data_IF_678629541695
#
_entry.id   IF_678629541695
#
_cell.length_a   1.000
_cell.length_b   1.000
_cell.length_c   1.000
_cell.angle_alpha   90.00
_cell.angle_beta   90.00
_cell.angle_gamma   90.00
#
_symmetry.space_group_name_H-M   'P 1'
#
loop_
_entity.id
_entity.type
_entity.pdbx_description
1 polymer ?
#
# COMPACT_ATOMS: atom_id res chain seq x y z
N UNK A 1 2.77 -90.53 8.24
CA UNK A 1 3.73 -89.78 8.23
C UNK A 1 2.99 -88.28 8.38
N UNK A 2 3.41 -87.61 9.31
CA UNK A 2 3.60 -86.03 9.68
C UNK A 2 2.21 -85.34 9.81
N UNK A 3 1.42 -84.38 10.85
CA UNK A 3 1.45 -84.11 11.45
C UNK A 3 0.74 -82.77 11.08
N UNK A 4 -0.22 -81.70 11.12
CA UNK A 4 -0.61 -81.60 12.19
C UNK A 4 -1.84 -80.41 12.23
N UNK A 5 -3.24 -80.66 13.27
CA UNK A 5 -3.72 -79.70 13.96
C UNK A 5 -3.97 -77.77 14.09
N UNK A 6 -4.78 -76.77 13.05
CA UNK A 6 -5.08 -76.77 14.01
C UNK A 6 -6.54 -75.92 13.42
N UNK A 7 -7.79 -75.60 13.78
CA UNK A 7 -8.85 -74.78 14.86
C UNK A 7 -9.26 -73.71 13.51
N UNK A 8 -10.51 -73.57 13.54
CA UNK A 8 -11.58 -73.54 13.78
C UNK A 8 -11.98 -71.70 13.69
N UNK A 9 -12.99 -71.85 13.16
CA UNK A 9 -14.27 -70.64 13.40
C UNK A 9 -13.62 -68.95 12.57
N UNK A 10 -14.51 -68.70 11.86
CA UNK A 10 -16.09 -67.38 12.71
C UNK A 10 -15.70 -66.21 11.60
N UNK A 11 -16.94 -65.89 10.86
CA UNK A 11 -17.61 -65.07 11.06
C UNK A 11 -17.96 -63.85 9.47
N UNK A 12 -18.55 -64.21 8.70
CA UNK A 12 -19.74 -63.49 8.01
C UNK A 12 -19.50 -62.02 9.01
N UNK A 13 -19.18 -61.07 8.07
CA UNK A 13 -20.17 -59.46 8.08
C UNK A 13 -19.97 -58.80 6.38
N UNK A 14 -21.33 -59.25 6.38
CA UNK A 14 -21.45 -58.16 5.18
C UNK A 14 -21.42 -56.48 5.43
N UNK A 15 -20.51 -56.19 4.53
CA UNK A 15 -20.48 -54.19 4.83
C UNK A 15 -20.61 -53.75 2.91
N UNK A 16 -22.14 -52.92 3.19
CA UNK A 16 -22.92 -52.66 1.59
C UNK A 16 -22.03 -51.29 2.18
N UNK A 17 -21.02 -50.84 0.40
CA UNK A 17 -20.65 -49.87 0.50
C UNK A 17 -21.00 -49.26 -0.36
N UNK A 18 -22.24 -48.40 0.37
CA UNK A 18 -23.13 -47.14 0.07
C UNK A 18 -21.65 -46.13 -0.55
N UNK A 19 -21.66 -45.46 -2.02
CA UNK A 19 -21.45 -44.43 -2.65
C UNK A 19 -21.75 -43.12 -1.80
N UNK A 20 -21.13 -42.69 -0.76
CA UNK A 20 -21.13 -41.54 -0.12
C UNK A 20 -21.03 -40.47 -1.30
N UNK A 21 -21.79 -39.80 -1.52
CA UNK A 21 -21.64 -38.41 -2.19
C UNK A 21 -20.99 -37.66 -1.36
N UNK A 22 -19.82 -37.73 -1.84
CA UNK A 22 -19.05 -36.47 -1.16
C UNK A 22 -19.57 -35.00 -1.65
N UNK A 23 -20.65 -34.41 -0.75
CA UNK A 23 -20.86 -33.11 -0.58
C UNK A 23 -19.63 -32.69 -0.43
N UNK A 24 -19.11 -32.50 -1.36
CA UNK A 24 -18.00 -31.42 -1.53
C UNK A 24 -18.18 -29.89 -0.77
N UNK A 25 -18.11 -30.07 0.33
CA UNK A 25 -18.48 -28.34 1.19
C UNK A 25 -18.12 -27.67 0.22
N UNK A 26 -19.15 -26.47 -0.03
CA UNK A 26 -18.68 -25.52 -0.76
C UNK A 26 -18.25 -24.59 0.26
N UNK A 27 -16.71 -24.60 0.23
CA UNK A 27 -15.88 -23.48 1.26
C UNK A 27 -16.89 -22.06 1.14
N UNK A 28 -17.55 -21.87 2.27
CA UNK A 28 -18.13 -20.43 3.17
C UNK A 28 -16.70 -19.34 2.50
N UNK A 29 -16.19 -19.16 1.52
CA UNK A 29 -15.75 -17.65 1.11
C UNK A 29 -16.77 -16.99 1.72
N UNK A 30 -16.91 -16.77 2.81
CA UNK A 30 -17.53 -15.38 3.74
C UNK A 30 -16.44 -14.55 3.80
N UNK A 31 -16.47 -13.54 2.45
CA UNK A 31 -15.59 -12.45 2.34
C UNK A 31 -14.67 -11.98 3.30
N UNK A 32 -13.57 -12.27 3.01
CA UNK A 32 -12.61 -12.22 3.95
C UNK A 32 -12.48 -10.48 3.51
N UNK A 33 -12.64 -9.72 4.59
CA UNK A 33 -12.62 -8.04 4.38
C UNK A 33 -11.53 -7.73 4.25
N UNK A 34 -10.79 -7.46 3.21
CA UNK A 34 -9.27 -6.74 3.20
C UNK A 34 -9.35 -4.97 4.02
N UNK A 35 -8.71 -5.63 5.30
CA UNK A 35 -8.55 -4.79 5.85
C UNK A 35 -7.16 -3.70 4.89
N UNK A 36 -7.59 -2.60 4.95
CA UNK A 36 -6.38 -1.23 3.99
C UNK A 36 -5.48 -0.74 5.54
N UNK A 37 -4.51 -1.12 5.30
CA UNK A 37 -3.80 -0.23 6.03
C UNK A 37 -3.17 1.08 6.06
N UNK A 38 -2.56 1.56 6.97
CA UNK A 38 -2.09 3.30 6.73
C UNK A 38 -1.46 3.37 6.04
N UNK A 39 -0.38 2.38 5.51
CA UNK A 39 0.65 2.69 4.38
C UNK A 39 0.16 2.45 3.04
N UNK A 40 -1.03 1.54 2.64
CA UNK A 40 -2.06 1.48 1.80
C UNK A 40 -2.71 2.25 1.74
N UNK A 41 -3.54 3.31 2.59
CA UNK A 41 -4.35 4.23 2.32
C UNK A 41 -3.51 5.69 2.30
N UNK A 42 -2.08 5.78 2.68
CA UNK A 42 -1.20 6.95 2.03
C UNK A 42 -0.80 6.75 0.85
N UNK A 43 -0.35 5.85 0.83
CA UNK A 43 0.02 5.60 -0.99
C UNK A 43 -1.10 5.79 -2.21
N UNK A 44 -2.30 5.22 -1.69
CA UNK A 44 -3.72 5.67 -2.71
C UNK A 44 -4.21 6.83 -2.54
N UNK A 45 -3.46 7.90 -1.43
CA UNK A 45 -4.36 8.83 -1.60
C UNK A 45 -3.37 9.42 -2.35
N UNK A 46 -1.73 9.65 -1.98
CA UNK A 46 -1.06 10.11 -2.41
C UNK A 46 -0.51 9.80 -4.25
N UNK A 47 -0.99 8.48 -4.43
CA UNK A 47 -1.29 8.51 -5.87
C UNK A 47 -2.45 8.92 -6.74
N UNK A 48 -3.54 8.97 -6.16
CA UNK A 48 -5.11 9.39 -7.05
C UNK A 48 -5.65 10.32 -6.36
N UNK A 49 -5.38 11.17 -5.42
CA UNK A 49 -6.30 12.18 -4.73
C UNK A 49 -6.02 13.52 -4.15
N UNK A 50 -4.31 13.37 -3.60
CA UNK A 50 -3.71 14.77 -3.82
C UNK A 50 -3.62 15.80 -4.78
N UNK A 51 -3.56 15.49 -6.25
CA UNK A 51 -3.49 16.38 -6.60
C UNK A 51 -4.81 15.48 -7.55
N UNK A 52 -5.42 17.15 -7.67
CA UNK A 52 -7.21 17.23 -7.94
C UNK A 52 -7.13 16.59 -9.15
N UNK A 53 -6.52 16.87 -10.04
CA UNK A 53 -6.87 16.85 -11.39
C UNK A 53 -6.30 15.17 -11.94
N UNK A 54 -6.93 14.51 -12.51
CA UNK A 54 -6.77 13.11 -13.32
C UNK A 54 -5.71 13.11 -14.25
N UNK A 55 -4.16 12.35 -13.43
CA UNK A 55 -3.28 12.33 -15.12
C UNK A 55 -4.17 12.11 -16.30
N UNK A 56 -3.30 12.74 -17.67
CA UNK A 56 -3.84 12.46 -18.99
C UNK A 56 -3.76 11.01 -19.00
N UNK A 57 -4.37 10.11 -19.61
CA UNK A 57 -4.32 9.29 -20.51
C UNK A 57 -2.51 8.77 -20.69
N UNK A 58 -1.93 7.32 -20.46
CA UNK A 58 -0.66 7.02 -20.65
C UNK A 58 0.27 7.74 -19.42
N UNK A 59 -0.22 8.67 -18.68
CA UNK A 59 0.11 8.94 -17.16
C UNK A 59 -0.15 8.70 -16.38
N UNK A 60 0.82 8.41 -15.38
CA UNK A 60 0.41 7.52 -13.79
C UNK A 60 1.24 8.06 -12.67
N UNK A 61 0.60 9.08 -11.80
CA UNK A 61 1.58 9.38 -10.54
C UNK A 61 2.04 8.12 -9.79
N UNK A 62 3.36 8.41 -8.83
CA UNK A 62 4.39 7.48 -8.03
C UNK A 62 3.88 8.43 -6.87
N UNK A 63 4.25 7.23 -5.77
CA UNK A 63 5.06 8.40 -4.52
C UNK A 63 5.46 7.48 -3.52
N UNK A 64 6.29 8.31 -3.12
CA UNK A 64 6.91 7.89 -1.51
C UNK A 64 6.81 8.64 -0.45
N UNK A 65 7.03 8.73 0.76
CA UNK A 65 6.90 9.18 1.42
C UNK A 65 7.84 8.83 3.01
N UNK A 66 8.45 9.83 3.96
CA UNK A 66 9.05 9.45 4.92
C UNK A 66 7.99 10.29 6.01
N UNK A 67 7.82 8.84 6.89
CA UNK A 67 6.94 9.41 8.11
C UNK A 67 7.59 10.17 9.28
N UNK A 68 7.58 11.25 9.61
CA UNK A 68 7.50 11.72 10.64
C UNK A 68 7.10 11.28 12.16
N UNK A 69 5.82 11.16 12.22
CA UNK A 69 4.98 10.93 13.20
C UNK A 69 3.66 10.65 12.87
N UNK A 70 3.05 10.15 13.85
CA UNK A 70 1.49 10.29 14.24
C UNK A 70 1.32 10.71 15.29
N UNK A 71 0.43 11.64 15.30
CA UNK A 71 -0.51 12.16 16.59
C UNK A 71 -2.27 11.16 16.32
N UNK A 72 -2.65 11.44 17.79
CA UNK A 72 -3.82 10.38 17.74
C UNK A 72 -5.22 11.06 18.40
N UNK A 73 -6.47 11.11 17.82
CA UNK A 73 -7.11 12.42 19.04
C UNK A 73 -8.50 11.54 18.36
N UNK A 74 -9.00 9.98 19.57
CA UNK A 74 -10.07 9.13 18.94
C UNK A 74 -9.78 8.55 18.11
N UNK A 75 -11.31 8.24 17.18
CA UNK A 75 -10.75 7.54 15.99
C UNK A 75 -10.23 8.18 14.86
N UNK A 76 -9.78 9.61 14.77
CA UNK A 76 -9.36 10.56 14.15
C UNK A 76 -7.18 10.43 14.00
N UNK A 77 -6.38 10.39 13.10
CA UNK A 77 -4.97 9.82 13.27
C UNK A 77 -4.50 11.15 12.66
N UNK A 78 -3.40 11.82 12.58
CA UNK A 78 -2.82 12.50 11.66
C UNK A 78 -1.60 11.97 12.03
N UNK A 79 -0.96 11.87 10.46
CA UNK A 79 0.22 11.71 9.66
C UNK A 79 1.19 12.74 9.57
N UNK A 80 2.26 12.75 10.17
CA UNK A 80 3.00 14.06 9.26
C UNK A 80 4.21 13.17 8.81
N UNK A 81 4.40 13.72 7.38
CA UNK A 81 5.57 13.46 6.51
C UNK A 81 5.74 14.40 5.52
N UNK A 82 7.03 14.01 5.33
CA UNK A 82 7.61 14.29 3.92
C UNK A 82 7.09 13.44 2.53
N UNK A 83 6.70 13.49 1.89
CA UNK A 83 5.68 13.43 0.60
C UNK A 83 6.88 13.75 -0.90
N UNK A 84 7.70 12.24 -1.50
CA UNK A 84 7.95 12.96 -2.80
C UNK A 84 6.80 12.35 -3.74
N UNK A 85 6.50 12.97 -4.91
CA UNK A 85 5.65 12.60 -5.78
C UNK A 85 5.82 12.94 -6.98
N UNK A 86 5.83 12.21 -8.30
CA UNK A 86 6.06 12.02 -9.26
C UNK A 86 5.16 11.80 -10.33
N UNK A 87 5.00 12.24 -11.26
CA UNK A 87 4.15 11.75 -12.74
C UNK A 87 5.13 11.29 -13.89
N UNK A 88 4.91 9.90 -14.22
CA UNK A 88 5.17 9.33 -15.31
C UNK A 88 4.19 9.29 -16.46
N UNK A 89 4.72 9.44 -17.41
CA UNK A 89 4.74 8.65 -18.70
C UNK A 89 5.14 7.53 -19.20
N UNK A 90 4.11 6.63 -19.03
CA UNK A 90 3.98 4.82 -18.75
C UNK A 90 3.93 4.08 -20.24
N UNK A 91 3.19 4.84 -20.99
CA UNK A 91 3.20 4.32 -22.75
C UNK A 91 4.05 5.18 -23.49
N UNK A 92 4.25 4.21 -24.91
CA UNK A 92 5.22 4.91 -25.59
C UNK A 92 4.47 6.27 -26.21
N UNK A 93 2.99 6.29 -26.72
CA UNK A 93 2.42 6.73 -27.58
C UNK A 93 2.80 8.50 -26.47
N UNK A 94 2.80 8.59 -25.41
CA UNK A 94 3.07 9.81 -24.59
C UNK A 94 4.65 10.01 -24.33
N UNK A 95 5.63 9.16 -24.42
CA UNK A 95 6.94 8.35 -24.13
C UNK A 95 7.24 8.30 -22.90
N UNK A 96 8.14 7.43 -22.34
CA UNK A 96 8.00 6.75 -21.28
C UNK A 96 9.34 7.82 -20.54
N UNK A 97 9.47 8.17 -19.46
CA UNK A 97 9.90 9.18 -18.14
C UNK A 97 8.87 9.89 -17.64
N UNK A 98 10.08 10.64 -16.19
CA UNK A 98 9.41 11.89 -15.74
C UNK A 98 8.34 12.61 -16.05
N UNK A 99 7.65 13.30 -15.78
CA UNK A 99 7.10 14.50 -16.29
C UNK A 99 7.02 15.75 -15.21
N UNK A 100 6.88 15.05 -14.19
CA UNK A 100 6.70 16.29 -13.02
C UNK A 100 6.80 15.81 -12.09
N UNK A 101 7.86 16.75 -10.64
CA UNK A 101 8.13 15.75 -9.49
C UNK A 101 7.22 16.96 -8.35
N UNK A 102 6.82 16.59 -7.21
CA UNK A 102 6.66 17.56 -6.39
C UNK A 102 7.26 16.99 -4.76
N UNK A 103 8.06 17.81 -3.97
CA UNK A 103 8.16 17.10 -2.70
C UNK A 103 7.29 18.14 -1.45
N UNK A 104 6.29 17.60 -0.91
CA UNK A 104 5.57 18.24 -0.22
C UNK A 104 5.55 17.82 0.90
N UNK A 105 5.82 18.77 2.23
CA UNK A 105 5.59 18.78 3.69
C UNK A 105 4.13 18.46 3.67
N UNK A 106 3.72 17.12 4.05
CA UNK A 106 2.17 16.99 4.69
C UNK A 106 1.73 16.50 5.93
N UNK A 107 0.50 16.83 6.37
CA UNK A 107 -0.36 16.35 7.58
C UNK A 107 -1.55 15.78 6.97
N UNK A 108 -1.47 14.36 6.78
CA UNK A 108 -2.98 13.94 6.40
C UNK A 108 -3.50 13.10 7.39
N UNK A 109 -5.13 13.76 7.20
CA UNK A 109 -5.95 13.27 8.78
C UNK A 109 -6.82 11.67 8.07
N UNK A 110 -6.09 11.13 8.87
CA UNK A 110 -6.78 9.55 8.29
C UNK A 110 -7.79 9.35 9.86
N UNK A 111 -8.90 8.79 8.90
CA UNK A 111 -9.63 7.95 10.37
C UNK A 111 -9.52 6.63 10.32
N UNK A 112 -9.58 5.72 11.49
CA UNK A 112 -9.56 4.37 11.56
C UNK A 112 -11.23 3.72 11.81
N UNK A 113 -11.22 2.73 11.16
CA UNK A 113 -13.17 2.60 11.06
C UNK A 113 -12.93 1.33 10.56
N UNK A 114 -13.74 0.22 11.37
CA UNK A 114 -13.83 -1.58 11.39
C UNK A 114 -12.17 -1.75 10.78
N UNK A 115 -11.34 -1.77 11.62
CA UNK A 115 -9.99 -2.28 11.65
C UNK A 115 -9.16 -1.46 10.24
N UNK A 116 -9.32 -0.92 9.58
CA UNK A 116 -8.73 0.00 8.39
C UNK A 116 -8.90 1.20 8.47
N UNK A 117 -7.87 1.57 7.79
CA UNK A 117 -7.83 3.30 7.25
C UNK A 117 -8.10 4.00 6.04
N UNK A 118 -8.86 4.91 6.23
CA UNK A 118 -9.04 6.08 5.07
C UNK A 118 -8.53 7.20 5.14
N UNK A 119 -7.60 8.00 4.26
CA UNK A 119 -7.37 9.25 4.57
C UNK A 119 -8.84 10.43 4.34
N UNK A 120 -8.98 11.06 5.02
CA UNK A 120 -10.24 11.56 4.78
C UNK A 120 -10.28 13.51 4.85
N UNK A 121 -8.44 13.72 4.50
CA UNK A 121 -8.12 14.96 4.41
C UNK A 121 -6.81 14.97 4.30
N UNK A 122 -6.57 16.54 4.34
CA UNK A 122 -4.95 16.82 4.20
C UNK A 122 -4.88 18.30 4.48
N UNK A 123 -3.60 18.74 5.17
CA UNK A 123 -3.01 20.10 5.18
C UNK A 123 -1.74 20.22 4.80
N UNK A 124 -1.28 20.95 4.01
CA UNK A 124 0.04 21.51 3.26
C UNK A 124 0.43 22.71 3.40
N UNK A 125 1.52 22.74 3.47
CA UNK A 125 2.29 24.47 3.78
C UNK A 125 1.79 24.93 2.18
N UNK A 126 1.03 26.29 1.80
CA UNK A 126 1.74 27.56 0.77
C UNK A 126 2.68 27.80 0.31
N UNK A 127 3.35 27.61 -0.93
CA UNK A 127 4.22 28.13 -1.97
C UNK A 127 5.33 29.35 -1.29
N UNK A 128 6.52 29.44 -1.68
CA UNK A 128 7.05 30.31 -1.25
C UNK A 128 7.43 31.10 -0.07
N UNK A 129 7.01 32.29 0.47
CA UNK A 129 7.50 32.99 1.31
C UNK A 129 6.40 31.89 2.45
N UNK A 130 5.38 31.65 2.15
CA UNK A 130 4.29 31.65 2.88
C UNK A 130 4.79 29.78 3.75
N UNK A 131 5.34 29.47 3.22
CA UNK A 131 6.12 27.85 3.18
C UNK A 131 6.61 27.55 4.68
N UNK A 132 7.24 28.02 5.32
CA UNK A 132 7.47 28.00 6.26
C UNK A 132 7.04 28.42 7.81
N UNK A 133 6.32 29.62 7.85
CA UNK A 133 5.55 29.88 8.50
C UNK A 133 4.14 28.98 8.79
N UNK A 134 3.50 28.39 7.15
CA UNK A 134 2.28 27.50 7.44
C UNK A 134 3.30 26.00 8.24
N UNK A 135 4.54 25.71 7.72
CA UNK A 135 4.82 24.50 8.43
C UNK A 135 5.06 24.69 9.92
N UNK A 136 5.20 25.56 10.35
CA UNK A 136 5.34 26.66 12.18
C UNK A 136 4.01 25.99 12.46
N UNK A 137 2.91 26.27 12.16
CA UNK A 137 1.40 25.83 12.46
C UNK A 137 0.59 24.64 11.96
N UNK A 138 1.34 24.42 10.89
CA UNK A 138 0.71 22.53 10.57
C UNK A 138 1.47 21.61 11.27
N UNK A 139 2.46 21.78 11.74
CA UNK A 139 3.37 20.69 12.16
C UNK A 139 3.94 20.35 13.72
N UNK A 140 3.83 19.88 14.45
CA UNK A 140 3.98 19.63 15.62
C UNK A 140 5.67 20.14 15.89
N UNK A 141 6.01 20.98 16.61
CA UNK A 141 7.42 21.88 17.15
C UNK A 141 8.63 20.52 16.77
N UNK A 142 8.45 19.83 17.45
CA UNK A 142 9.43 18.62 17.34
C UNK A 142 10.12 18.40 15.93
N UNK A 143 8.89 18.35 14.79
CA UNK A 143 9.74 17.92 13.85
C UNK A 143 10.29 19.40 12.63
N UNK A 144 10.09 20.35 13.34
CA UNK A 144 10.68 21.83 12.38
C UNK A 144 12.18 21.58 11.98
N UNK A 145 13.14 21.40 13.37
CA UNK A 145 14.24 21.35 12.48
C UNK A 145 14.65 19.99 11.56
N UNK A 146 14.03 19.11 11.58
CA UNK A 146 13.82 17.95 10.88
C UNK A 146 13.89 18.21 9.63
N UNK A 147 12.61 18.47 9.21
CA UNK A 147 12.26 18.75 7.87
C UNK A 147 13.11 20.26 7.34
N UNK A 148 14.03 21.03 8.45
CA UNK A 148 14.30 22.13 7.70
C UNK A 148 16.07 21.46 7.30
N UNK A 149 16.15 20.65 7.95
CA UNK A 149 17.54 19.64 8.19
C UNK A 149 17.29 18.50 6.66
N UNK A 150 16.27 18.19 6.30
CA UNK A 150 15.82 16.94 5.78
C UNK A 150 16.86 16.90 4.41
N UNK A 151 17.03 18.03 3.41
CA UNK A 151 18.01 17.90 2.83
C UNK A 151 19.45 16.75 3.25
N UNK A 152 19.89 17.17 4.26
CA UNK A 152 21.51 16.22 4.83
C UNK A 152 21.09 14.91 4.79
N UNK A 153 20.26 14.56 5.28
CA UNK A 153 19.72 12.84 5.60
C UNK A 153 19.76 11.85 4.74
N UNK A 154 19.69 12.31 3.35
CA UNK A 154 19.89 11.31 2.34
C UNK A 154 18.67 10.69 2.08
N UNK A 155 17.27 10.83 2.70
CA UNK A 155 16.35 10.26 2.87
C UNK A 155 15.68 10.70 1.48
N UNK A 156 15.88 11.78 0.73
CA UNK A 156 15.31 12.57 -0.56
C UNK A 156 15.65 11.25 -1.42
N UNK A 157 16.74 11.20 -1.93
CA UNK A 157 17.31 10.52 -2.37
C UNK A 157 17.06 8.32 -2.52
N UNK A 158 16.89 7.92 -1.27
CA UNK A 158 15.96 7.08 -1.00
C UNK A 158 14.79 6.22 -1.71
N UNK A 159 13.74 8.42 -1.50
CA UNK A 159 12.45 7.78 -1.57
C UNK A 159 12.06 7.79 -3.41
N UNK A 160 13.13 8.61 -3.89
CA UNK A 160 13.22 8.59 -5.60
C UNK A 160 13.53 7.68 -5.72
N UNK A 161 14.91 7.20 -5.38
CA UNK A 161 15.00 5.28 -5.74
C UNK A 161 13.66 4.36 -5.72
N UNK A 162 13.44 4.65 -4.30
CA UNK A 162 11.75 4.09 -4.03
C UNK A 162 10.85 4.15 -5.32
N UNK A 163 10.56 5.18 -5.53
CA UNK A 163 9.70 5.89 -6.62
C UNK A 163 10.20 5.18 -8.13
N UNK A 164 11.32 5.40 -8.75
CA UNK A 164 12.09 4.75 -9.74
C UNK A 164 11.99 3.28 -9.80
N UNK A 165 11.82 2.12 -8.87
CA UNK A 165 11.77 1.14 -8.67
C UNK A 165 10.54 0.41 -9.04
N UNK A 166 9.63 1.82 -8.33
CA UNK A 166 8.05 1.41 -8.13
C UNK A 166 7.56 1.20 -10.00
N UNK A 167 8.00 2.36 -10.41
CA UNK A 167 7.81 3.02 -11.89
C UNK A 167 7.99 1.36 -12.83
N UNK A 168 9.66 1.20 -12.56
CA UNK A 168 10.17 0.10 -13.55
C UNK A 168 9.33 -1.26 -13.20
N UNK A 169 9.04 -1.84 -11.88
CA UNK A 169 7.91 -2.84 -11.98
C UNK A 169 6.76 -2.36 -12.65
N UNK A 170 5.81 -1.44 -12.60
CA UNK A 170 5.07 -1.22 -13.08
C UNK A 170 5.27 -1.19 -14.79
N UNK A 171 5.77 -0.59 -15.21
CA UNK A 171 6.40 -0.72 -16.68
C UNK A 171 6.80 -2.41 -17.23
N UNK A 172 7.21 -3.18 -16.51
CA UNK A 172 7.10 -4.44 -16.34
C UNK A 172 5.77 -5.31 -16.62
N UNK A 173 4.90 -4.79 -15.89
CA UNK A 173 3.72 -5.57 -15.72
C UNK A 173 2.82 -5.42 -16.92
N UNK A 174 2.82 -3.92 -17.90
CA UNK A 174 2.66 -3.49 -18.88
C UNK A 174 3.20 -4.12 -19.86
N UNK A 175 4.48 -4.79 -20.09
CA UNK A 175 5.18 -5.14 -20.87
C UNK A 175 6.04 -4.68 -21.91
N UNK A 176 6.72 -3.43 -20.50
CA UNK A 176 7.60 -2.26 -21.43
C UNK A 176 9.07 -2.76 -20.53
N UNK A 177 9.95 -3.20 -21.28
CA UNK A 177 11.35 -3.98 -20.57
C UNK A 177 12.58 -2.36 -20.62
N UNK A 178 12.19 -1.12 -21.24
CA UNK A 178 13.04 -0.31 -20.67
C UNK A 178 12.92 0.32 -19.78
N UNK A 179 14.06 0.31 -18.95
CA UNK A 179 14.03 0.64 -17.20
C UNK A 179 14.52 2.26 -17.44
N UNK A 180 13.63 2.97 -16.52
CA UNK A 180 13.81 4.61 -15.96
C UNK A 180 14.51 4.43 -14.50
#
# INVERSE_FOLDING_TARGET
>A
MKTARLIIALLIFTSISGCAMDEKKLSDDQGRKTIVTMDQAITEYLENSIIPILPPPGVKTFAAYDLLGVSENGDEKTAYMLADIWTYGVEPSVGIGPRSASFLPLALILREENGGFTVVGHRQPRDGSNNWPDIKQIFPEEYHERILDYHKTGKGQEMEQSIRERVNNYLKTVGIENTV
#
